data_IF_414423691196
#
_entry.id   IF_414423691196
#
_cell.length_a   1.000
_cell.length_b   1.000
_cell.length_c   1.000
_cell.angle_alpha   90.00
_cell.angle_beta   90.00
_cell.angle_gamma   90.00
#
_symmetry.space_group_name_H-M   'P 1'
#
loop_
_entity.id
_entity.type
_entity.pdbx_description
1 polymer ?
#
# COMPACT_ATOMS: atom_id res chain seq x y z
N UNK A 1 -20.03 -40.24 11.10
CA UNK A 1 -18.31 -40.08 10.62
C UNK A 1 -18.01 -39.12 11.22
N UNK A 2 -17.21 -39.51 11.98
CA UNK A 2 -16.51 -38.27 12.33
C UNK A 2 -14.94 -38.02 11.22
N UNK A 3 -15.03 -36.41 11.42
CA UNK A 3 -14.43 -35.49 10.28
C UNK A 3 -13.00 -36.56 10.58
N UNK A 4 -11.79 -37.06 10.04
CA UNK A 4 -10.42 -36.97 9.40
C UNK A 4 -10.27 -35.64 9.48
N UNK A 5 -9.53 -35.01 10.73
CA UNK A 5 -9.36 -33.96 10.61
C UNK A 5 -7.87 -33.50 10.31
N UNK A 6 -7.51 -33.02 9.44
CA UNK A 6 -5.71 -33.06 8.86
C UNK A 6 -5.46 -32.47 10.74
N UNK A 7 -4.55 -32.99 11.13
CA UNK A 7 -4.51 -32.98 12.85
C UNK A 7 -3.48 -31.69 13.17
N UNK A 8 -2.89 -30.79 11.91
CA UNK A 8 -1.98 -29.66 12.18
C UNK A 8 -1.40 -29.63 11.32
N UNK A 9 -0.70 -28.41 10.52
CA UNK A 9 -0.42 -27.94 8.98
C UNK A 9 1.03 -27.67 9.62
N UNK A 10 2.11 -28.25 8.57
CA UNK A 10 3.49 -28.05 8.72
C UNK A 10 3.81 -26.97 7.28
N UNK A 11 4.73 -26.00 7.85
CA UNK A 11 4.76 -24.32 6.77
C UNK A 11 5.98 -25.19 6.56
N UNK A 12 6.83 -25.71 4.94
CA UNK A 12 7.83 -26.07 4.66
C UNK A 12 8.28 -24.25 4.25
N UNK A 13 9.29 -24.44 4.61
CA UNK A 13 10.09 -23.24 4.33
C UNK A 13 11.91 -23.67 3.61
N UNK A 14 12.34 -22.79 2.52
CA UNK A 14 13.37 -22.96 1.83
C UNK A 14 14.43 -21.71 2.42
N UNK A 15 14.45 -21.99 4.00
CA UNK A 15 15.79 -21.28 4.81
C UNK A 15 17.02 -22.17 4.55
N UNK A 16 18.09 -21.32 4.30
CA UNK A 16 19.19 -22.52 4.80
C UNK A 16 20.19 -21.69 5.97
N UNK A 17 20.97 -22.57 6.69
CA UNK A 17 22.01 -22.31 7.34
C UNK A 17 23.10 -20.91 6.54
N UNK A 18 23.41 -21.13 4.83
CA UNK A 18 24.36 -20.63 4.15
C UNK A 18 24.02 -19.01 4.16
N UNK A 19 22.82 -18.56 3.92
CA UNK A 19 22.50 -17.51 3.31
C UNK A 19 22.88 -16.09 4.11
N UNK A 20 23.23 -16.27 5.48
CA UNK A 20 23.91 -14.99 6.03
C UNK A 20 24.43 -15.46 7.79
N UNK A 21 25.15 -15.10 8.11
CA UNK A 21 25.21 -15.31 9.47
C UNK A 21 24.16 -14.78 10.79
N UNK A 22 23.81 -14.19 10.16
CA UNK A 22 21.97 -13.34 10.85
C UNK A 22 21.29 -14.47 10.90
N UNK A 23 21.11 -14.88 9.66
CA UNK A 23 19.63 -15.82 9.67
C UNK A 23 20.43 -17.35 9.97
N UNK A 24 21.42 -17.72 9.75
CA UNK A 24 22.20 -19.07 11.11
C UNK A 24 21.57 -18.92 12.15
N UNK A 25 21.90 -17.73 12.46
CA UNK A 25 21.52 -17.93 13.96
C UNK A 25 20.35 -17.09 14.46
N UNK A 26 19.57 -17.18 13.75
CA UNK A 26 17.84 -17.39 14.19
C UNK A 26 17.79 -18.61 13.92
N UNK A 27 18.02 -19.26 12.64
CA UNK A 27 17.42 -20.19 12.57
C UNK A 27 17.72 -21.67 13.66
N UNK A 28 19.11 -21.05 13.96
CA UNK A 28 20.05 -22.00 15.53
C UNK A 28 19.05 -21.35 16.53
N UNK A 29 18.48 -20.23 16.75
CA UNK A 29 17.86 -19.91 17.80
C UNK A 29 16.62 -20.35 17.75
N UNK A 30 15.73 -20.50 16.54
CA UNK A 30 14.55 -21.50 16.50
C UNK A 30 14.76 -23.05 16.71
N UNK A 31 16.35 -23.49 16.60
CA UNK A 31 16.09 -24.49 15.76
C UNK A 31 15.69 -25.08 14.92
N UNK A 32 15.51 -24.69 13.99
CA UNK A 32 15.08 -25.35 12.83
C UNK A 32 15.85 -26.28 11.94
N UNK A 33 15.13 -27.38 11.56
CA UNK A 33 15.55 -28.65 11.14
C UNK A 33 14.59 -28.77 9.80
N UNK A 34 15.65 -29.54 9.13
CA UNK A 34 15.60 -30.10 7.75
C UNK A 34 14.47 -31.44 7.22
N UNK A 35 14.41 -32.09 8.57
CA UNK A 35 13.97 -33.44 8.80
C UNK A 35 12.59 -33.23 9.52
N UNK A 36 12.62 -32.86 10.49
CA UNK A 36 11.70 -32.92 12.20
C UNK A 36 11.25 -31.94 11.92
N UNK A 37 9.76 -31.38 11.86
CA UNK A 37 9.38 -30.21 11.91
C UNK A 37 9.28 -29.38 13.05
N UNK A 38 9.38 -28.17 13.33
CA UNK A 38 9.82 -27.32 14.50
C UNK A 38 8.72 -26.85 14.78
N UNK A 39 8.39 -26.81 16.48
CA UNK A 39 7.14 -26.20 16.80
C UNK A 39 7.59 -24.67 17.16
N UNK A 40 7.35 -23.50 16.68
CA UNK A 40 7.59 -21.75 17.52
C UNK A 40 6.82 -21.50 18.52
N UNK A 41 7.37 -20.55 18.85
CA UNK A 41 5.98 -19.93 20.19
C UNK A 41 5.04 -19.56 20.20
N UNK A 42 4.49 -19.72 18.83
CA UNK A 42 3.29 -19.60 18.31
C UNK A 42 2.63 -20.81 18.38
N UNK A 43 3.07 -21.96 18.61
CA UNK A 43 2.23 -22.93 17.93
C UNK A 43 2.19 -23.57 16.67
N UNK A 44 3.29 -22.89 15.88
CA UNK A 44 2.86 -23.35 14.68
C UNK A 44 4.44 -24.29 14.13
N UNK A 45 3.84 -25.32 13.39
CA UNK A 45 5.51 -26.16 12.89
C UNK A 45 5.77 -25.80 11.84
N UNK A 46 7.09 -25.64 11.34
CA UNK A 46 7.81 -25.65 10.47
C UNK A 46 8.79 -26.58 10.29
N UNK A 47 9.25 -26.42 8.91
CA UNK A 47 10.64 -27.58 8.31
C UNK A 47 10.80 -27.24 6.78
N UNK A 48 12.61 -26.57 7.22
CA UNK A 48 13.41 -26.28 6.65
C UNK A 48 14.27 -27.46 5.67
N UNK A 49 13.89 -27.74 4.65
CA UNK A 49 14.04 -28.44 3.87
C UNK A 49 15.23 -28.83 2.89
N UNK A 50 15.53 -27.79 2.61
CA UNK A 50 17.14 -27.45 2.12
C UNK A 50 18.07 -26.84 3.47
N UNK A 51 17.36 -26.72 5.09
CA UNK A 51 18.52 -25.90 5.46
C UNK A 51 20.04 -25.95 5.31
N UNK A 52 20.65 -27.33 5.14
CA UNK A 52 21.67 -27.71 5.11
C UNK A 52 22.40 -27.18 3.82
N UNK A 53 22.02 -27.03 2.69
CA UNK A 53 22.06 -26.81 1.27
C UNK A 53 23.09 -25.59 1.24
N UNK A 54 23.47 -25.54 0.34
CA UNK A 54 24.81 -24.47 0.14
C UNK A 54 24.06 -23.70 -1.19
N UNK A 55 24.30 -22.55 -1.42
CA UNK A 55 23.82 -21.85 -3.09
C UNK A 55 24.06 -22.70 -3.94
N UNK A 56 25.37 -23.64 -4.04
CA UNK A 56 25.95 -24.29 -5.28
C UNK A 56 24.96 -25.72 -5.23
N UNK A 57 24.23 -26.13 -4.35
CA UNK A 57 23.87 -27.62 -4.26
C UNK A 57 22.37 -26.87 -5.19
N UNK A 58 21.84 -25.88 -4.73
CA UNK A 58 20.63 -25.27 -4.91
C UNK A 58 20.35 -24.90 -7.00
N UNK A 59 21.57 -24.21 -6.58
CA UNK A 59 21.63 -24.22 -8.18
C UNK A 59 22.23 -25.48 -9.22
N UNK A 60 23.05 -26.06 -8.62
CA UNK A 60 23.22 -27.50 -9.13
C UNK A 60 21.83 -28.43 -9.65
N UNK A 61 20.82 -28.30 -8.44
CA UNK A 61 19.54 -29.07 -8.45
C UNK A 61 18.59 -28.15 -9.49
N UNK A 62 18.90 -26.76 -9.71
CA UNK A 62 17.77 -26.15 -10.51
C UNK A 62 18.47 -26.87 -11.91
N UNK A 63 19.63 -26.75 -12.42
CA UNK A 63 20.17 -26.55 -13.50
C UNK A 63 20.06 -28.20 -14.17
N UNK A 64 19.66 -29.29 -13.36
CA UNK A 64 19.39 -30.61 -13.69
C UNK A 64 17.94 -30.52 -14.45
N UNK A 65 17.29 -29.47 -14.34
CA UNK A 65 15.93 -29.30 -14.83
C UNK A 65 15.97 -28.47 -15.76
N UNK A 66 17.19 -28.09 -16.23
CA UNK A 66 17.29 -27.31 -17.69
C UNK A 66 16.97 -28.38 -18.94
N UNK A 67 17.21 -29.85 -18.62
CA UNK A 67 16.92 -30.38 -19.20
C UNK A 67 16.18 -31.93 -18.89
N UNK A 68 15.26 -32.37 -19.89
CA UNK A 68 14.12 -33.09 -19.39
C UNK A 68 15.07 -34.50 -19.26
N UNK A 69 16.20 -34.63 -20.03
CA UNK A 69 16.28 -36.39 -20.05
C UNK A 69 17.01 -36.30 -18.71
N UNK A 70 17.60 -35.41 -18.22
CA UNK A 70 18.88 -35.15 -16.70
C UNK A 70 17.64 -34.96 -15.30
N UNK A 71 16.88 -34.61 -15.26
CA UNK A 71 15.77 -34.75 -14.66
C UNK A 71 15.86 -35.37 -13.60
N UNK A 72 15.86 -35.15 -12.11
CA UNK A 72 16.04 -36.55 -11.42
C UNK A 72 14.51 -37.10 -10.36
N UNK A 73 13.64 -36.25 -11.36
CA UNK A 73 11.74 -36.08 -10.93
C UNK A 73 11.13 -35.21 -12.05
N UNK A 74 10.16 -36.27 -12.37
CA UNK A 74 8.87 -34.99 -13.50
C UNK A 74 8.83 -33.48 -12.48
N UNK A 75 9.25 -32.62 -13.77
CA UNK A 75 9.47 -30.89 -13.11
C UNK A 75 8.04 -30.71 -12.59
N UNK A 76 8.11 -29.44 -12.36
CA UNK A 76 6.17 -28.60 -12.11
C UNK A 76 6.31 -27.69 -13.36
N UNK A 77 7.23 -27.60 -14.17
CA UNK A 77 7.20 -26.24 -14.65
C UNK A 77 8.00 -27.00 -16.16
N UNK A 78 8.33 -26.76 -17.78
CA UNK A 78 8.62 -26.79 -18.50
C UNK A 78 10.40 -26.67 -18.49
N UNK A 79 11.39 -27.27 -18.85
CA UNK A 79 12.98 -26.83 -19.15
C UNK A 79 13.29 -25.72 -19.61
N UNK A 80 12.16 -24.86 -20.12
CA UNK A 80 12.23 -23.46 -20.85
C UNK A 80 12.47 -22.83 -20.01
N UNK A 81 11.86 -23.07 -18.15
CA UNK A 81 11.59 -21.99 -17.30
C UNK A 81 12.78 -22.13 -16.59
N UNK A 82 13.24 -23.13 -16.36
CA UNK A 82 14.59 -23.34 -15.77
C UNK A 82 15.50 -22.77 -16.20
N UNK A 83 15.95 -22.77 -17.76
CA UNK A 83 16.79 -21.61 -18.39
C UNK A 83 16.27 -20.37 -18.79
N UNK A 84 15.10 -19.63 -18.57
CA UNK A 84 14.64 -18.53 -18.27
C UNK A 84 15.21 -17.90 -16.85
N UNK A 85 14.91 -18.76 -15.78
CA UNK A 85 15.36 -18.61 -14.74
C UNK A 85 16.75 -18.22 -14.40
N UNK A 86 17.58 -19.15 -14.93
CA UNK A 86 18.85 -19.21 -14.82
C UNK A 86 19.34 -17.30 -15.75
N UNK A 87 18.94 -17.09 -16.93
CA UNK A 87 18.87 -16.39 -17.71
C UNK A 87 18.54 -14.82 -16.91
N UNK A 88 18.04 -15.01 -15.92
CA UNK A 88 17.13 -13.54 -15.62
C UNK A 88 18.29 -13.49 -13.91
N UNK A 89 18.97 -14.56 -13.55
CA UNK A 89 19.90 -14.26 -12.22
C UNK A 89 20.98 -13.60 -12.83
N UNK A 90 21.59 -14.15 -13.67
CA UNK A 90 22.60 -13.75 -14.61
C UNK A 90 22.67 -12.16 -15.20
N UNK A 91 21.43 -12.04 -15.90
CA UNK A 91 21.02 -10.43 -16.45
C UNK A 91 21.20 -9.35 -14.95
N UNK A 92 20.58 -10.26 -14.25
CA UNK A 92 20.12 -8.90 -12.85
C UNK A 92 21.53 -9.51 -12.05
N UNK A 93 22.76 -9.84 -12.19
CA UNK A 93 23.84 -9.78 -11.90
C UNK A 93 25.20 -9.81 -12.98
N UNK A 94 24.67 -8.49 -13.62
CA UNK A 94 26.30 -7.85 -14.85
C UNK A 94 26.70 -8.51 -15.44
N UNK A 95 25.71 -10.13 -16.02
CA UNK A 95 26.12 -10.99 -17.34
C UNK A 95 27.03 -12.05 -15.74
N UNK A 96 27.50 -11.84 -15.07
CA UNK A 96 27.99 -12.86 -14.23
C UNK A 96 26.99 -13.64 -13.74
N UNK A 97 27.13 -15.19 -13.98
CA UNK A 97 26.68 -16.55 -13.44
C UNK A 97 27.98 -17.21 -12.97
N UNK A 98 27.96 -17.20 -11.46
CA UNK A 98 29.53 -17.88 -11.11
C UNK A 98 29.24 -19.84 -10.86
N UNK A 99 28.09 -19.72 -11.26
CA UNK A 99 27.46 -21.45 -11.16
C UNK A 99 28.02 -21.83 -13.07
N UNK A 100 28.82 -21.44 -13.83
CA UNK A 100 29.47 -21.95 -14.52
C UNK A 100 30.67 -21.84 -15.44
N UNK A 101 31.63 -20.99 -14.12
CA UNK A 101 33.06 -20.58 -14.00
C UNK A 101 33.54 -21.37 -12.79
N UNK A 102 34.20 -21.92 -13.09
CA UNK A 102 35.17 -23.13 -12.10
C UNK A 102 36.19 -22.17 -11.16
N UNK A 103 36.48 -23.24 -10.39
CA UNK A 103 37.31 -22.60 -8.88
C UNK A 103 38.03 -21.56 -9.00
N UNK A 104 37.76 -20.54 -9.83
CA UNK A 104 38.85 -19.58 -9.47
C UNK A 104 38.00 -17.71 -9.73
N UNK A 105 36.94 -17.80 -10.57
CA UNK A 105 36.67 -16.14 -10.65
C UNK A 105 36.03 -15.32 -9.20
N UNK A 106 36.48 -14.21 -9.84
CA UNK A 106 35.56 -13.54 -8.10
C UNK A 106 33.84 -13.82 -8.07
N UNK A 107 34.12 -14.62 -6.80
CA UNK A 107 33.05 -14.90 -6.30
C UNK A 107 32.00 -14.18 -5.89
N UNK A 108 31.04 -13.57 -6.80
CA UNK A 108 30.04 -12.88 -6.22
C UNK A 108 28.98 -13.79 -6.08
N UNK A 109 27.79 -13.97 -5.37
CA UNK A 109 27.19 -14.74 -5.02
C UNK A 109 26.15 -14.62 -5.63
N UNK A 110 25.26 -15.63 -6.10
CA UNK A 110 24.12 -15.70 -7.34
C UNK A 110 23.29 -15.01 -6.18
N UNK A 111 23.25 -13.91 -5.88
CA UNK A 111 22.13 -12.36 -4.97
C UNK A 111 21.67 -11.93 -5.49
N UNK A 112 21.65 -12.02 -6.65
CA UNK A 112 20.54 -10.66 -7.29
C UNK A 112 19.25 -11.07 -6.76
N UNK A 113 18.80 -9.95 -6.29
CA UNK A 113 17.29 -9.71 -5.45
C UNK A 113 16.32 -9.35 -6.93
N UNK A 114 15.60 -10.07 -7.49
CA UNK A 114 14.33 -9.97 -8.33
C UNK A 114 13.35 -9.22 -7.33
N UNK A 115 12.52 -8.33 -7.38
CA UNK A 115 10.96 -8.16 -6.34
C UNK A 115 10.08 -7.04 -6.68
N UNK A 116 9.55 -6.38 -6.22
CA UNK A 116 8.24 -5.34 -5.94
C UNK A 116 9.34 -4.48 -6.81
N UNK A 117 8.48 -3.91 -8.04
CA UNK A 117 9.15 -2.79 -8.95
C UNK A 117 9.49 -1.41 -8.06
N UNK A 118 8.35 -1.32 -6.78
CA UNK A 118 8.34 -0.15 -6.19
C UNK A 118 8.86 -0.37 -4.93
N UNK A 119 9.73 -1.56 -4.63
CA UNK A 119 10.17 -1.66 -3.42
C UNK A 119 11.53 -0.68 -2.84
N UNK A 120 11.21 -0.02 -1.51
CA UNK A 120 12.83 0.81 -1.46
C UNK A 120 13.73 0.35 0.01
N UNK A 121 13.09 -1.02 0.10
CA UNK A 121 13.47 -1.40 1.12
C UNK A 121 15.21 -2.05 0.48
N UNK A 122 15.22 -2.49 -0.75
CA UNK A 122 16.22 -3.10 -1.68
C UNK A 122 17.55 -1.75 -1.42
N UNK A 123 17.03 -0.33 -0.89
CA UNK A 123 18.23 0.13 -0.05
C UNK A 123 18.20 1.37 -1.02
N UNK A 124 19.44 2.22 -1.09
CA UNK A 124 19.54 3.31 -2.04
C UNK A 124 19.57 2.91 -3.87
N UNK A 125 19.92 1.77 -3.96
CA UNK A 125 19.53 1.57 -5.52
C UNK A 125 19.06 0.40 -5.37
N UNK A 126 18.06 -0.01 -6.89
CA UNK A 126 17.97 -1.41 -7.16
C UNK A 126 19.12 -2.22 -7.74
N UNK A 127 19.99 -2.55 -7.63
CA UNK A 127 21.48 -2.93 -8.50
C UNK A 127 21.41 -4.31 -9.48
N UNK A 128 20.18 -4.99 -8.90
CA UNK A 128 19.78 -5.98 -9.88
C UNK A 128 18.52 -5.78 -11.00
N UNK A 129 18.02 -4.57 -10.39
CA UNK A 129 17.15 -3.67 -11.79
C UNK A 129 17.77 -3.24 -12.67
N UNK A 130 18.79 -2.07 -11.81
CA UNK A 130 19.45 -1.24 -13.01
C UNK A 130 20.63 -2.13 -13.49
N UNK A 131 21.00 -3.65 -13.60
CA UNK A 131 21.80 -4.23 -14.34
C UNK A 131 20.94 -4.59 -15.72
N UNK A 132 19.46 -5.30 -15.61
CA UNK A 132 18.82 -6.11 -16.37
C UNK A 132 18.25 -4.91 -16.97
N UNK A 133 18.24 -3.69 -17.10
CA UNK A 133 17.83 -2.70 -18.03
C UNK A 133 18.98 -2.60 -18.82
N UNK A 134 20.18 -2.63 -18.48
CA UNK A 134 20.77 -2.50 -19.60
C UNK A 134 20.75 -3.30 -20.72
N UNK A 135 20.40 -4.85 -20.75
CA UNK A 135 19.98 -5.39 -21.80
C UNK A 135 19.01 -5.36 -22.37
N UNK A 136 18.78 -5.16 -23.63
CA UNK A 136 17.50 -4.73 -24.86
C UNK A 136 16.25 -5.39 -24.33
N UNK A 137 16.44 -6.84 -24.05
CA UNK A 137 15.33 -7.52 -23.55
C UNK A 137 14.27 -6.89 -22.46
N UNK A 138 15.18 -5.72 -21.52
CA UNK A 138 14.52 -5.25 -19.74
C UNK A 138 14.49 -4.07 -20.27
N UNK A 139 14.85 -3.21 -21.24
CA UNK A 139 14.89 -1.88 -21.58
C UNK A 139 13.42 -1.11 -21.10
N UNK A 140 12.31 -2.37 -21.11
CA UNK A 140 11.28 -1.86 -20.94
C UNK A 140 10.61 -1.50 -19.17
N UNK A 141 11.90 -1.90 -18.53
CA UNK A 141 11.73 -1.73 -17.20
C UNK A 141 12.30 -0.43 -16.57
N UNK A 142 12.99 0.39 -17.37
CA UNK A 142 13.88 1.71 -16.68
C UNK A 142 12.36 2.58 -16.48
N UNK A 143 11.61 2.89 -16.47
CA UNK A 143 10.70 3.60 -16.39
C UNK A 143 10.08 3.55 -14.76
N UNK A 144 10.10 1.84 -14.65
CA UNK A 144 9.23 1.40 -13.25
C UNK A 144 10.65 1.64 -12.47
N UNK A 145 12.05 1.39 -12.48
CA UNK A 145 13.34 1.59 -12.06
C UNK A 145 13.59 3.25 -11.41
N UNK A 146 13.28 4.03 -12.50
CA UNK A 146 13.10 5.38 -12.29
C UNK A 146 12.36 6.10 -11.01
N UNK A 147 10.51 5.50 -11.27
CA UNK A 147 9.40 5.36 -10.65
C UNK A 147 9.74 5.09 -8.93
N UNK A 148 10.30 3.88 -8.53
CA UNK A 148 11.18 3.62 -7.54
C UNK A 148 11.94 4.32 -7.11
N UNK A 149 12.82 5.19 -7.55
CA UNK A 149 14.00 5.69 -6.90
C UNK A 149 13.35 7.21 -7.02
N UNK A 150 12.50 7.42 -7.54
CA UNK A 150 11.65 8.84 -7.09
C UNK A 150 11.05 8.75 -6.13
N UNK A 151 10.34 7.44 -5.25
CA UNK A 151 9.92 7.21 -3.86
C UNK A 151 10.82 7.55 -2.94
N UNK A 152 12.02 7.03 -3.26
CA UNK A 152 13.46 7.13 -2.28
C UNK A 152 13.81 8.60 -1.83
N UNK A 153 13.62 9.28 -3.13
CA UNK A 153 14.19 10.61 -3.62
C UNK A 153 13.15 11.71 -2.52
N UNK A 154 12.10 11.38 -2.45
CA UNK A 154 10.96 11.99 -2.05
C UNK A 154 10.71 11.40 -0.12
N UNK A 155 11.46 10.56 0.04
CA UNK A 155 10.24 9.69 1.42
C UNK A 155 10.46 10.65 2.50
N UNK A 156 11.59 11.78 2.54
CA UNK A 156 11.74 12.87 3.57
C UNK A 156 11.41 14.26 3.24
N UNK A 157 10.83 14.15 1.58
CA UNK A 157 10.41 15.29 1.64
C UNK A 157 9.16 16.22 1.94
N UNK A 158 9.34 16.97 3.28
CA UNK A 158 8.48 17.09 3.79
C UNK A 158 6.96 17.83 3.36
N UNK A 159 7.40 18.62 1.88
CA UNK A 159 6.69 19.84 1.44
C UNK A 159 6.06 19.04 0.40
N UNK A 160 6.28 17.48 0.36
CA UNK A 160 4.84 16.39 -0.06
C UNK A 160 4.40 15.99 0.74
N UNK A 161 4.21 16.50 2.10
CA UNK A 161 2.97 15.73 3.16
C UNK A 161 2.11 17.08 3.29
N UNK A 162 1.24 16.13 4.07
CA UNK A 162 -0.10 16.66 4.56
C UNK A 162 -0.13 17.06 5.83
N UNK A 163 -0.38 18.18 6.37
CA UNK A 163 -0.17 18.51 7.69
C UNK A 163 -1.24 17.68 8.61
N UNK A 164 -2.79 17.41 8.06
CA UNK A 164 -3.56 17.15 9.26
C UNK A 164 -3.39 15.70 9.55
N UNK A 165 -3.38 15.60 10.81
CA UNK A 165 -3.06 14.30 11.57
C UNK A 165 -4.76 13.27 11.11
N UNK A 166 -4.41 12.24 12.15
CA UNK A 166 -6.19 11.08 11.27
C UNK A 166 -6.62 10.96 12.35
N UNK A 167 -5.79 11.36 14.14
CA UNK A 167 -6.49 10.67 15.24
C UNK A 167 -6.56 12.23 16.17
N UNK A 168 -8.26 11.53 16.83
CA UNK A 168 -8.86 13.13 17.45
C UNK A 168 -8.29 12.81 18.25
N UNK A 169 -7.72 13.52 19.85
CA UNK A 169 -7.51 12.58 21.37
C UNK A 169 -8.94 13.47 21.68
N UNK A 170 -8.62 12.79 23.33
CA UNK A 170 -10.24 12.89 23.91
C UNK A 170 -10.92 14.34 24.27
N UNK A 171 -9.97 15.37 24.15
CA UNK A 171 -9.88 16.70 24.12
C UNK A 171 -11.17 16.90 22.89
N UNK A 172 -11.08 16.54 22.05
CA UNK A 172 -11.34 17.26 20.60
C UNK A 172 -10.75 18.00 19.52
N UNK A 173 -9.53 17.61 19.48
CA UNK A 173 -8.32 17.98 19.04
C UNK A 173 -7.68 17.14 17.99
N UNK A 174 -6.87 17.59 16.40
CA UNK A 174 -6.35 16.74 16.08
C UNK A 174 -4.88 17.41 16.38
N UNK A 175 -3.95 16.42 15.70
CA UNK A 175 -2.78 16.98 15.48
C UNK A 175 -2.16 17.85 14.49
N UNK A 176 -1.59 18.88 14.04
CA UNK A 176 -1.15 19.76 12.94
C UNK A 176 0.31 19.05 12.82
N UNK A 177 1.18 18.12 12.25
CA UNK A 177 2.04 17.85 11.66
C UNK A 177 2.53 17.27 10.56
N UNK A 178 3.51 17.32 9.52
CA UNK A 178 3.58 16.02 8.57
C UNK A 178 3.38 14.95 8.84
N UNK A 179 2.25 14.11 7.91
CA UNK A 179 2.30 12.96 8.19
C UNK A 179 2.42 12.36 6.72
N UNK A 180 0.91 12.11 6.16
CA UNK A 180 0.88 11.10 4.97
C UNK A 180 1.64 12.37 3.46
N UNK A 181 1.58 11.50 2.31
CA UNK A 181 1.66 12.62 1.37
C UNK A 181 0.04 13.21 1.03
N UNK A 182 0.95 14.10 0.61
CA UNK A 182 -0.56 15.16 0.24
C UNK A 182 -1.19 14.90 -1.27
N UNK A 183 -2.72 15.34 -1.08
CA UNK A 183 -2.71 14.79 -2.24
C UNK A 183 -2.65 14.97 -3.61
N UNK A 184 -1.69 16.41 -3.58
CA UNK A 184 -1.37 16.55 -4.84
C UNK A 184 -0.06 15.35 -5.40
N UNK A 185 0.56 15.57 -4.30
CA UNK A 185 1.74 14.54 -4.49
C UNK A 185 1.16 12.97 -4.76
N UNK A 186 0.15 12.27 -4.05
CA UNK A 186 -0.74 11.15 -4.35
C UNK A 186 -1.03 11.13 -6.14
N UNK A 187 -1.56 12.47 -6.45
CA UNK A 187 -1.93 12.53 -7.76
C UNK A 187 -1.03 12.75 -9.19
N UNK A 188 0.23 13.38 -8.55
CA UNK A 188 1.81 13.32 -9.31
C UNK A 188 2.35 11.37 -9.51
N UNK A 189 2.15 10.55 -8.29
CA UNK A 189 2.46 9.42 -8.52
C UNK A 189 1.68 9.02 -9.45
N UNK A 190 0.14 8.77 -9.18
CA UNK A 190 -0.59 8.36 -9.84
C UNK A 190 -0.31 8.40 -11.44
N UNK A 191 -0.12 9.65 -11.75
CA UNK A 191 -0.08 10.27 -13.56
C UNK A 191 1.26 9.72 -13.97
N UNK A 192 2.24 9.28 -12.69
CA UNK A 192 3.36 8.70 -13.81
C UNK A 192 3.17 7.19 -13.81
N UNK A 193 2.37 6.51 -12.68
CA UNK A 193 2.17 5.24 -13.32
C UNK A 193 1.09 5.07 -14.43
N UNK A 194 0.29 6.08 -14.62
CA UNK A 194 -0.51 5.64 -15.61
C UNK A 194 0.42 5.90 -16.94
N UNK A 195 0.85 7.01 -16.88
CA UNK A 195 2.10 7.28 -18.03
C UNK A 195 3.25 6.05 -18.15
N UNK A 196 3.49 5.40 -16.94
CA UNK A 196 4.04 4.21 -17.23
C UNK A 196 3.46 2.86 -18.09
N UNK A 197 2.15 2.80 -17.70
CA UNK A 197 1.08 1.56 -18.03
C UNK A 197 0.88 1.98 -19.84
N UNK A 198 1.04 3.62 -20.27
CA UNK A 198 0.43 3.51 -21.64
C UNK A 198 1.81 3.56 -22.19
N UNK A 199 2.74 3.69 -22.03
CA UNK A 199 3.91 4.13 -22.91
C UNK A 199 4.33 2.08 -22.89
N UNK A 200 4.10 1.52 -22.46
CA UNK A 200 4.35 0.19 -22.21
C UNK A 200 3.25 -0.53 -23.39
N UNK A 201 1.91 0.04 -22.95
CA UNK A 201 1.10 -0.72 -24.06
C UNK A 201 1.40 -0.05 -25.58
N UNK A 202 2.14 1.21 -25.62
CA UNK A 202 2.71 1.71 -26.86
C UNK A 202 3.75 0.96 -27.22
N UNK A 203 4.45 0.30 -26.77
CA UNK A 203 6.07 -0.10 -27.03
C UNK A 203 5.10 -1.50 -27.42
N UNK A 204 4.08 -2.36 -26.58
CA UNK A 204 4.06 -3.71 -26.98
C UNK A 204 3.96 -3.23 -28.80
N UNK A 205 2.63 -2.62 -28.63
CA UNK A 205 1.86 -2.32 -29.89
C UNK A 205 3.20 -2.02 -31.27
N UNK A 206 4.07 -1.03 -31.00
CA UNK A 206 5.33 -1.05 -31.91
C UNK A 206 5.96 -1.97 -32.00
N UNK A 207 6.34 -3.18 -31.01
CA UNK A 207 7.01 -4.21 -30.99
C UNK A 207 6.43 -5.11 -31.91
N UNK A 208 4.78 -5.43 -31.79
CA UNK A 208 4.26 -6.16 -32.55
C UNK A 208 3.94 -5.90 -34.03
N UNK A 209 3.85 -4.59 -34.33
CA UNK A 209 4.11 -4.16 -35.15
C UNK A 209 5.27 -4.11 -36.48
N UNK A 210 6.20 -4.40 -35.70
CA UNK A 210 7.82 -4.60 -35.78
C UNK A 210 8.04 -5.89 -36.46
N UNK A 211 7.47 -7.06 -35.42
CA UNK A 211 7.64 -8.54 -35.25
C UNK A 211 7.03 -8.69 -36.68
N UNK A 212 5.74 -8.50 -36.92
CA UNK A 212 4.44 -8.95 -37.66
C UNK A 212 5.37 -8.69 -39.52
N UNK A 213 5.60 -6.96 -38.84
CA UNK A 213 6.22 -6.63 -40.45
C UNK A 213 7.97 -7.24 -40.80
N UNK A 214 8.66 -8.64 -39.75
CA UNK A 214 9.54 -8.69 -40.01
C UNK A 214 10.98 -7.67 -39.89
N UNK A 215 10.51 -6.88 -39.10
CA UNK A 215 11.80 -5.99 -38.70
C UNK A 215 12.67 -6.33 -37.34
N UNK A 216 12.01 -6.67 -36.91
CA UNK A 216 13.05 -7.61 -36.17
C UNK A 216 12.68 -9.38 -36.36
N UNK A 217 13.71 -9.96 -35.42
CA UNK A 217 14.16 -11.98 -35.54
C UNK A 217 12.43 -12.02 -35.01
N UNK A 218 11.98 -13.54 -35.61
CA UNK A 218 11.15 -14.21 -35.00
C UNK A 218 11.81 -15.31 -33.81
N UNK A 219 11.63 -14.51 -32.73
CA UNK A 219 12.27 -15.46 -31.40
C UNK A 219 10.87 -15.83 -31.35
N UNK A 220 10.99 -16.65 -29.65
CA UNK A 220 10.15 -16.66 -28.58
C UNK A 220 10.32 -15.23 -27.70
N UNK A 221 11.32 -14.83 -27.74
CA UNK A 221 11.78 -13.88 -26.94
C UNK A 221 10.73 -12.22 -27.47
N UNK A 222 11.27 -11.82 -28.92
CA UNK A 222 10.38 -11.07 -29.49
C UNK A 222 9.20 -11.84 -29.49
N UNK A 223 8.19 -12.32 -29.43
CA UNK A 223 6.76 -12.37 -29.47
C UNK A 223 6.54 -12.37 -28.19
N UNK A 224 6.80 -13.02 -27.08
CA UNK A 224 6.63 -12.64 -25.66
C UNK A 224 6.44 -11.07 -25.74
N UNK A 225 7.41 -10.30 -26.64
CA UNK A 225 7.65 -8.83 -26.08
C UNK A 225 6.58 -8.24 -26.99
N UNK A 226 5.45 -8.74 -28.01
CA UNK A 226 4.34 -8.07 -28.66
C UNK A 226 3.24 -7.81 -27.66
N UNK A 227 3.23 -8.01 -26.38
CA UNK A 227 2.20 -7.73 -25.56
C UNK A 227 3.14 -7.61 -24.62
N UNK A 228 1.88 -5.92 -23.83
CA UNK A 228 2.49 -5.63 -22.31
C UNK A 228 3.31 -6.17 -21.55
N UNK A 229 4.06 -5.72 -20.73
CA UNK A 229 4.80 -6.55 -19.82
C UNK A 229 4.23 -6.26 -18.31
N UNK A 230 4.06 -5.12 -18.47
CA UNK A 230 2.98 -4.81 -16.82
C UNK A 230 2.10 -4.08 -16.94
N UNK A 231 1.12 -3.76 -16.26
CA UNK A 231 0.01 -2.46 -16.21
C UNK A 231 0.10 -2.52 -14.62
N UNK A 232 0.57 -1.64 -13.81
CA UNK A 232 0.75 -1.53 -12.55
C UNK A 232 -0.91 -0.78 -12.02
N UNK A 233 -1.72 -0.14 -12.89
CA UNK A 233 -2.85 0.33 -12.91
C UNK A 233 -4.00 -0.07 -13.62
N UNK A 234 -4.56 -1.12 -12.95
CA UNK A 234 -5.73 -2.28 -13.84
C UNK A 234 -6.77 -1.21 -13.15
N UNK A 235 -7.83 -1.27 -13.96
CA UNK A 235 -9.42 -0.76 -13.88
C UNK A 235 -9.81 -0.90 -12.43
N UNK A 236 -9.41 -2.33 -12.08
CA UNK A 236 -10.14 -2.89 -10.22
C UNK A 236 -9.43 -2.03 -9.51
N UNK A 237 -8.05 -2.04 -9.61
CA UNK A 237 -6.82 -0.95 -9.09
C UNK A 237 -7.03 0.63 -8.32
N UNK A 238 -7.38 1.17 -10.20
CA UNK A 238 -7.85 2.48 -10.41
C UNK A 238 -9.12 3.18 -9.42
N UNK A 239 -10.43 2.12 -9.59
CA UNK A 239 -11.88 2.53 -8.44
C UNK A 239 -10.96 2.50 -7.09
N UNK A 240 -10.49 1.46 -6.56
CA UNK A 240 -9.88 1.33 -4.95
C UNK A 240 -9.18 2.26 -5.03
N UNK A 241 -8.14 2.99 -5.72
CA UNK A 241 -7.41 4.44 -5.90
C UNK A 241 -8.46 5.56 -5.86
N UNK A 242 -9.55 5.57 -6.51
CA UNK A 242 -10.66 6.37 -6.40
C UNK A 242 -11.03 6.41 -5.56
N UNK A 243 -11.87 5.73 -4.86
CA UNK A 243 -12.28 5.45 -3.74
C UNK A 243 -11.47 5.98 -2.44
N UNK A 244 -10.37 5.93 -2.39
CA UNK A 244 -9.65 6.84 -1.63
C UNK A 244 -9.02 7.89 -1.34
N UNK A 245 -8.84 8.13 -2.84
CA UNK A 245 -8.85 9.64 -2.43
C UNK A 245 -10.18 11.20 -3.54
N UNK A 246 -11.21 10.59 -3.21
CA UNK A 246 -12.22 11.13 -3.07
C UNK A 246 -12.57 11.13 -1.64
N UNK A 247 -12.21 10.49 -0.99
CA UNK A 247 -12.07 11.01 0.34
C UNK A 247 -10.96 11.82 0.91
N UNK A 248 -10.39 12.84 0.54
CA UNK A 248 -9.16 13.93 0.77
C UNK A 248 -9.86 14.94 0.59
N UNK A 249 -9.46 15.94 1.37
CA UNK A 249 -10.04 17.12 1.62
C UNK A 249 -9.47 17.91 0.68
N UNK A 250 -8.64 17.78 -0.07
CA UNK A 250 -8.14 18.63 -0.97
C UNK A 250 -8.41 18.17 -2.31
N UNK A 251 -9.08 17.24 -2.22
CA UNK A 251 -9.54 16.48 -3.99
C UNK A 251 -10.54 17.88 -4.20
N UNK A 252 -10.70 17.99 -5.22
CA UNK A 252 -11.00 19.02 -6.30
C UNK A 252 -12.34 18.74 -6.96
N UNK A 253 -12.84 17.47 -7.21
CA UNK A 253 -14.24 16.91 -7.74
C UNK A 253 -14.26 15.51 -7.57
N UNK A 254 -15.58 14.74 -8.17
CA UNK A 254 -15.63 13.60 -8.48
C UNK A 254 -14.24 12.55 -9.41
N UNK A 255 -14.53 11.74 -8.76
CA UNK A 255 -13.69 10.43 -9.50
C UNK A 255 -12.71 11.34 -10.09
N UNK A 256 -11.24 11.30 -9.10
CA UNK A 256 -10.21 12.24 -9.04
C UNK A 256 -9.23 11.22 -9.45
N UNK A 257 -9.31 9.87 -9.61
CA UNK A 257 -8.45 8.78 -10.08
C UNK A 257 -8.89 8.67 -11.86
N UNK A 258 -10.13 7.96 -12.08
CA UNK A 258 -10.60 8.14 -13.23
C UNK A 258 -10.17 9.27 -14.36
N UNK A 259 -10.87 10.23 -13.80
CA UNK A 259 -10.17 11.66 -14.19
C UNK A 259 -8.84 11.55 -15.46
N UNK A 260 -7.88 11.00 -14.33
CA UNK A 260 -6.33 11.14 -14.64
C UNK A 260 -6.31 9.80 -15.73
N UNK A 261 -7.09 9.15 -15.44
CA UNK A 261 -6.25 8.01 -16.16
C UNK A 261 -7.00 7.87 -17.72
N UNK A 262 -8.67 8.61 -17.69
CA UNK A 262 -9.09 9.04 -18.85
C UNK A 262 -8.05 10.54 -19.49
N UNK A 263 -7.18 11.28 -18.76
CA UNK A 263 -6.13 12.25 -19.40
C UNK A 263 -5.29 11.52 -20.00
N UNK A 264 -4.77 10.60 -19.59
CA UNK A 264 -4.04 9.58 -19.41
C UNK A 264 -4.05 8.94 -20.86
N UNK A 265 -5.09 8.28 -21.11
CA UNK A 265 -5.50 7.11 -22.24
C UNK A 265 -6.20 7.23 -22.83
N UNK A 266 -7.26 8.59 -22.37
CA UNK A 266 -8.12 8.61 -24.00
C UNK A 266 -7.69 10.03 -24.26
N UNK A 267 -7.20 11.20 -23.57
CA UNK A 267 -6.40 12.06 -23.79
C UNK A 267 -5.32 12.45 -24.49
N UNK A 268 -4.63 10.97 -24.35
CA UNK A 268 -3.22 11.08 -24.85
C UNK A 268 -2.01 11.46 -23.70
N UNK A 269 -2.42 12.51 -22.70
CA UNK A 269 -1.66 12.75 -22.00
C UNK A 269 -0.18 12.38 -21.52
N UNK A 270 0.50 12.44 -21.40
CA UNK A 270 1.90 11.70 -20.96
C UNK A 270 2.43 13.06 -19.87
N UNK A 271 2.66 12.14 -18.78
CA UNK A 271 3.33 13.22 -17.58
C UNK A 271 4.84 12.42 -16.73
N UNK A 272 6.00 12.93 -17.10
CA UNK A 272 6.92 12.73 -17.15
C UNK A 272 7.77 12.62 -15.46
N UNK A 273 8.08 11.19 -15.02
CA UNK A 273 9.01 12.23 -13.74
C UNK A 273 10.07 13.04 -13.73
N UNK A 274 10.34 13.88 -12.95
CA UNK A 274 11.04 15.22 -12.60
C UNK A 274 12.62 14.41 -12.80
N UNK A 275 13.70 14.79 -13.12
CA UNK A 275 15.04 14.42 -13.60
C UNK A 275 15.54 14.35 -11.83
N UNK A 276 16.26 13.18 -11.87
CA UNK A 276 17.04 12.73 -10.85
C UNK A 276 17.16 13.64 -9.87
N UNK A 277 17.24 13.72 -8.29
CA UNK A 277 17.54 14.60 -7.34
C UNK A 277 18.41 13.84 -6.23
N UNK A 278 18.92 14.55 -5.38
CA UNK A 278 19.70 13.75 -4.18
C UNK A 278 18.42 13.71 -3.64
N UNK A 279 18.42 12.40 -2.65
CA UNK A 279 17.64 12.28 -1.41
C UNK A 279 17.41 13.22 -0.37
N UNK A 280 16.78 13.52 0.45
CA UNK A 280 16.74 14.46 1.60
C UNK A 280 16.74 13.83 2.50
N UNK A 281 17.84 13.95 3.30
CA UNK A 281 18.05 13.10 4.64
C UNK A 281 17.25 13.62 5.60
N UNK A 282 16.87 12.31 6.45
CA UNK A 282 15.33 12.40 7.26
C UNK A 282 15.45 13.40 8.65
N UNK A 283 14.82 14.37 7.86
CA UNK A 283 14.03 15.43 9.29
C UNK A 283 13.90 15.04 10.45
N UNK A 284 13.79 15.76 11.24
CA UNK A 284 13.05 16.22 12.86
C UNK A 284 11.82 16.76 12.01
N UNK A 285 10.83 15.16 12.41
CA UNK A 285 9.21 15.95 12.20
C UNK A 285 9.08 16.85 12.84
N UNK A 286 8.34 18.50 12.80
CA UNK A 286 7.91 19.87 13.70
C UNK A 286 6.35 19.03 13.62
N UNK A 287 6.70 19.37 15.11
CA UNK A 287 4.60 19.31 15.39
C UNK A 287 4.58 20.81 15.38
N UNK A 288 3.74 21.27 14.76
CA UNK A 288 3.15 22.81 14.72
C UNK A 288 2.08 23.13 15.90
N UNK A 289 1.51 22.09 15.94
CA UNK A 289 0.28 22.22 17.73
C UNK A 289 -0.96 21.44 17.41
N UNK A 290 -1.94 22.13 17.79
CA UNK A 290 -3.19 20.66 18.24
C UNK A 290 -4.53 21.74 17.46
N UNK A 291 -5.39 21.27 16.58
CA UNK A 291 -6.38 22.12 15.92
C UNK A 291 -7.88 21.88 16.42
N UNK A 292 -9.02 22.45 17.29
CA UNK A 292 -9.78 22.08 17.84
C UNK A 292 -10.50 21.66 16.62
N UNK A 293 -11.20 20.44 16.60
CA UNK A 293 -12.08 19.51 15.79
C UNK A 293 -13.81 19.40 15.85
N UNK A 294 -13.76 18.82 17.48
CA UNK A 294 -14.62 18.34 18.14
C UNK A 294 -14.98 16.91 17.77
N UNK A 295 -15.78 16.47 16.89
CA UNK A 295 -16.42 15.03 16.62
C UNK A 295 -16.46 15.13 15.15
N UNK A 296 -15.72 16.41 14.47
CA UNK A 296 -15.73 16.88 12.90
C UNK A 296 -16.72 17.75 13.02
N UNK A 297 -17.35 18.20 13.75
CA UNK A 297 -18.28 19.51 14.15
C UNK A 297 -18.09 20.92 14.51
N UNK A 298 -17.09 20.87 15.15
CA UNK A 298 -16.90 22.10 15.91
C UNK A 298 -16.76 23.52 15.09
N UNK A 299 -16.98 23.71 13.98
CA UNK A 299 -16.82 24.52 13.03
C UNK A 299 -17.75 24.64 11.46
N UNK A 300 -18.34 23.33 11.01
CA UNK A 300 -18.90 23.28 9.93
C UNK A 300 -19.22 21.72 10.46
N UNK A 301 -20.82 21.89 9.12
CA UNK A 301 -21.63 20.13 9.07
C UNK A 301 -20.69 19.15 8.50
N UNK A 302 -20.69 17.73 8.85
CA UNK A 302 -20.59 17.00 8.31
C UNK A 302 -21.46 16.13 8.15
N UNK A 303 -21.23 15.00 6.97
CA UNK A 303 -22.10 13.85 6.87
C UNK A 303 -21.57 12.54 6.65
N UNK A 304 -20.30 12.99 5.98
CA UNK A 304 -18.73 11.93 5.39
C UNK A 304 -19.56 10.77 4.18
N UNK A 305 -20.01 9.94 4.11
CA UNK A 305 -20.82 9.18 3.09
C UNK A 305 -22.20 9.09 2.87
N UNK A 306 -22.81 9.49 4.05
CA UNK A 306 -24.36 9.96 4.02
C UNK A 306 -24.72 10.46 2.53
N UNK A 307 -25.49 9.93 1.77
CA UNK A 307 -26.06 10.90 0.78
C UNK A 307 -27.61 10.74 0.44
N UNK A 308 -28.24 12.04 0.86
CA UNK A 308 -29.49 12.34 0.92
C UNK A 308 -30.16 11.62 -0.61
N UNK A 309 -29.48 11.92 -1.55
CA UNK A 309 -30.17 12.05 -2.92
C UNK A 309 -29.92 10.35 -2.88
N UNK A 310 -28.79 9.58 -2.95
CA UNK A 310 -29.07 7.88 -3.03
C UNK A 310 -30.11 7.44 -2.25
N UNK A 311 -30.46 7.99 -0.83
CA UNK A 311 -31.75 7.19 -0.02
C UNK A 311 -32.69 7.31 -0.55
N UNK A 312 -32.98 8.45 -0.45
CA UNK A 312 -33.99 8.90 -1.83
C UNK A 312 -34.29 8.33 -3.35
N UNK A 313 -33.44 7.98 -3.89
CA UNK A 313 -33.44 7.40 -4.98
C UNK A 313 -33.65 5.58 -5.32
N UNK A 314 -32.86 5.36 -4.40
CA UNK A 314 -32.70 3.70 -4.22
C UNK A 314 -33.52 3.09 -3.83
N UNK A 315 -34.34 3.35 -3.49
CA UNK A 315 -36.11 3.00 -3.74
C UNK A 315 -36.61 2.21 -4.87
N UNK A 316 -36.52 3.20 -6.14
CA UNK A 316 -36.63 3.02 -7.56
C UNK A 316 -35.85 2.50 -7.86
N UNK A 317 -34.28 2.75 -8.04
CA UNK A 317 -33.01 1.91 -8.82
C UNK A 317 -32.66 0.76 -8.58
N UNK A 318 -32.57 0.22 -7.10
CA UNK A 318 -32.63 -0.87 -6.35
C UNK A 318 -33.63 -0.98 -5.58
N UNK A 319 -35.09 -1.80 -6.23
CA UNK A 319 -36.31 -2.31 -5.62
C UNK A 319 -36.00 -3.28 -4.93
N UNK A 320 -35.04 -4.53 -5.51
CA UNK A 320 -34.44 -5.35 -5.07
C UNK A 320 -33.68 -5.49 -3.54
N UNK A 321 -33.80 -4.14 -2.83
CA UNK A 321 -32.76 -4.09 -2.15
C UNK A 321 -33.35 -3.94 -0.54
N UNK A 322 -32.83 -4.95 0.63
CA UNK A 322 -34.28 -4.67 1.72
C UNK A 322 -33.90 -2.93 2.23
N UNK A 323 -33.26 -2.36 2.09
CA UNK A 323 -33.20 -1.01 2.31
C UNK A 323 -32.48 -0.05 1.22
N UNK A 324 -32.87 1.20 1.22
CA UNK A 324 -32.20 2.61 0.96
C UNK A 324 -30.82 2.66 1.01
N UNK A 325 -30.58 2.75 2.26
CA UNK A 325 -29.66 3.09 3.18
C UNK A 325 -28.66 1.90 3.84
N UNK A 326 -27.51 2.16 4.19
CA UNK A 326 -26.93 1.43 5.12
C UNK A 326 -26.57 2.04 6.70
N UNK A 327 -25.28 1.32 7.33
CA UNK A 327 -25.47 2.02 8.21
C UNK A 327 -23.98 1.53 8.75
N UNK A 328 -22.97 2.42 9.61
CA UNK A 328 -21.83 1.81 9.75
C UNK A 328 -21.65 1.12 11.10
N UNK A 329 -20.82 0.51 11.56
CA UNK A 329 -21.08 -0.62 12.63
C UNK A 329 -21.04 0.36 14.05
N UNK A 330 -21.07 1.36 13.80
CA UNK A 330 -20.83 2.47 14.90
C UNK A 330 -22.29 3.15 15.02
N UNK A 331 -22.99 2.45 13.50
CA UNK A 331 -24.60 3.26 13.66
C UNK A 331 -25.12 4.27 12.93
N UNK A 332 -23.98 5.17 12.21
CA UNK A 332 -24.21 6.35 11.45
C UNK A 332 -24.51 6.33 9.89
N UNK A 333 -25.82 6.99 9.76
CA UNK A 333 -25.84 6.67 8.70
C UNK A 333 -24.92 6.69 7.10
N UNK A 334 -25.13 5.80 6.17
CA UNK A 334 -23.79 5.99 5.12
C UNK A 334 -25.14 5.82 3.41
N UNK A 335 -24.17 5.71 2.47
CA UNK A 335 -24.96 4.73 1.58
C UNK A 335 -25.28 3.60 1.93
N UNK A 336 -25.85 2.53 1.04
CA UNK A 336 -26.01 1.75 0.74
C UNK A 336 -24.65 1.17 0.49
N UNK A 337 -24.24 -0.20 0.51
CA UNK A 337 -23.01 -0.63 0.65
C UNK A 337 -23.03 -1.95 1.26
N UNK A 338 -22.58 -2.80 0.55
CA UNK A 338 -22.02 -4.36 0.82
C UNK A 338 -20.00 -4.83 1.82
N UNK A 339 -20.62 -5.54 2.32
CA UNK A 339 -19.29 -6.03 2.63
C UNK A 339 -18.95 -7.25 2.44
N UNK A 340 -17.35 -7.19 2.20
CA UNK A 340 -16.82 -8.99 2.40
C UNK A 340 -15.23 -8.85 2.91
N UNK A 341 -14.70 -9.92 3.20
CA UNK A 341 -13.74 -10.51 3.97
C UNK A 341 -12.50 -8.94 4.31
N UNK A 342 -12.15 -8.64 2.94
CA UNK A 342 -11.59 -7.83 2.83
C UNK A 342 -12.18 -6.38 1.30
N UNK A 343 -11.34 -5.49 1.26
CA UNK A 343 -11.99 -4.48 0.33
C UNK A 343 -11.38 -5.31 -0.93
N UNK A 344 -13.04 -5.24 -1.78
CA UNK A 344 -12.71 -5.72 -2.55
C UNK A 344 -13.72 -5.02 -3.88
N UNK A 345 -12.93 -4.85 -5.30
CA UNK A 345 -13.95 -3.96 -6.20
C UNK A 345 -14.30 -5.19 -7.21
N UNK A 346 -15.21 -5.37 -7.43
CA UNK A 346 -15.70 -6.62 -8.72
C UNK A 346 -14.54 -5.58 -9.82
N UNK A 347 -13.99 -6.84 -10.68
CA UNK A 347 -13.50 -6.41 -11.76
C UNK A 347 -13.59 -6.48 -13.14
N UNK A 348 -15.18 -7.39 -13.12
CA UNK A 348 -15.76 -6.59 -14.29
C UNK A 348 -16.41 -5.39 -14.77
N UNK A 349 -17.18 -4.92 -13.33
CA UNK A 349 -17.88 -3.89 -13.66
C UNK A 349 -16.75 -2.56 -13.60
N UNK A 350 -15.88 -2.57 -12.74
CA UNK A 350 -14.54 -1.87 -12.38
C UNK A 350 -14.06 -1.51 -13.75
N UNK A 351 -13.83 -2.95 -15.22
CA UNK A 351 -13.29 -2.21 -15.83
C UNK A 351 -14.30 -1.97 -17.25
N UNK A 352 -15.69 -2.59 -17.15
CA UNK A 352 -16.39 -1.65 -17.92
C UNK A 352 -16.71 -0.13 -17.84
N UNK A 353 -16.93 0.39 -16.57
CA UNK A 353 -17.04 1.60 -16.20
C UNK A 353 -15.84 2.36 -16.86
N UNK A 354 -14.98 1.97 -16.44
CA UNK A 354 -13.50 2.51 -16.58
C UNK A 354 -13.36 2.56 -18.40
N UNK A 355 -13.52 2.02 -18.87
CA UNK A 355 -13.27 1.83 -20.26
C UNK A 355 -14.37 2.27 -21.03
N UNK A 356 -15.80 1.86 -21.13
CA UNK A 356 -16.52 2.27 -21.68
C UNK A 356 -17.66 2.98 -21.47
N UNK A 357 -17.84 2.89 -19.95
CA UNK A 357 -19.30 3.81 -19.24
C UNK A 357 -18.50 5.29 -18.96
N UNK A 358 -17.40 5.43 -18.94
CA UNK A 358 -16.61 6.66 -17.85
C UNK A 358 -16.62 8.09 -19.31
N UNK A 359 -17.41 8.24 -19.94
CA UNK A 359 -16.95 9.38 -21.37
C UNK A 359 -16.45 10.78 -21.04
N UNK A 360 -16.49 11.17 -22.32
CA UNK A 360 -15.87 12.78 -22.18
C UNK A 360 -17.36 13.58 -21.21
N UNK A 361 -18.51 13.25 -21.16
CA UNK A 361 -19.04 14.06 -20.45
C UNK A 361 -19.06 13.95 -19.35
N UNK A 362 -19.44 12.22 -18.77
CA UNK A 362 -19.09 12.18 -17.35
C UNK A 362 -17.76 12.83 -16.90
N UNK A 363 -16.73 12.94 -17.50
CA UNK A 363 -15.61 13.70 -17.52
C UNK A 363 -15.47 15.29 -17.23
N UNK A 364 -16.62 16.09 -17.84
CA UNK A 364 -16.43 17.45 -17.61
C UNK A 364 -17.34 17.44 -16.08
N UNK A 365 -18.69 16.15 -15.97
CA UNK A 365 -19.21 16.98 -15.10
C UNK A 365 -19.00 16.56 -13.68
N UNK A 366 -17.97 15.34 -13.77
CA UNK A 366 -17.15 14.99 -12.26
C UNK A 366 -16.23 16.19 -11.80
N UNK A 367 -15.90 16.98 -12.49
CA UNK A 367 -15.08 18.59 -12.26
C UNK A 367 -15.59 19.31 -11.13
N UNK A 368 -17.29 19.32 -11.39
CA UNK A 368 -17.91 20.01 -10.47
C UNK A 368 -18.98 19.45 -9.62
N UNK A 369 -18.54 18.11 -9.22
CA UNK A 369 -18.91 17.31 -8.16
C UNK A 369 -18.21 17.04 -6.98
N UNK A 370 -19.27 17.27 -5.81
CA UNK A 370 -18.41 17.28 -4.42
C UNK A 370 -17.60 15.43 -4.81
N UNK A 371 -16.34 16.01 -4.20
CA UNK A 371 -15.35 14.78 -4.48
C UNK A 371 -15.94 13.22 -3.76
N UNK A 372 -16.62 13.05 -2.61
CA UNK A 372 -17.35 12.37 -1.98
C UNK A 372 -18.15 11.66 -2.94
N UNK A 373 -18.99 12.04 -3.84
CA UNK A 373 -19.69 11.77 -4.47
C UNK A 373 -19.39 10.41 -5.43
N UNK A 374 -17.93 10.13 -6.01
CA UNK A 374 -17.83 9.03 -6.73
C UNK A 374 -17.58 7.87 -5.27
N UNK A 375 -17.37 8.46 -3.88
CA UNK A 375 -16.90 7.19 -2.72
C UNK A 375 -18.33 6.71 -2.42
N UNK A 376 -19.20 7.54 -2.70
CA UNK A 376 -21.04 7.49 -2.19
C UNK A 376 -21.19 6.76 -3.79
N UNK A 377 -20.83 7.21 -4.72
CA UNK A 377 -20.96 6.19 -5.93
C UNK A 377 -20.36 4.64 -6.17
N UNK A 378 -19.20 4.39 -5.71
CA UNK A 378 -18.49 2.92 -5.61
C UNK A 378 -19.50 2.02 -4.92
N UNK A 379 -19.56 2.56 -3.36
CA UNK A 379 -20.24 1.56 -2.51
C UNK A 379 -21.84 1.72 -3.01
N UNK A 380 -23.07 2.93 -3.64
CA UNK A 380 -24.08 2.43 -3.76
C UNK A 380 -24.12 1.54 -4.63
N UNK A 381 -23.64 1.37 -5.95
CA UNK A 381 -23.89 0.91 -7.02
C UNK A 381 -23.24 -0.46 -6.98
N UNK A 382 -22.31 -1.15 -5.55
CA UNK A 382 -21.59 -2.42 -5.62
C UNK A 382 -19.97 -2.06 -6.10
N UNK A 383 -20.07 -1.46 -6.93
CA UNK A 383 -18.34 -1.49 -7.41
C UNK A 383 -17.38 -1.90 -6.01
N UNK A 384 -17.61 -1.51 -5.49
CA UNK A 384 -16.71 -1.51 -4.27
C UNK A 384 -17.67 -2.36 -2.70
N UNK A 385 -17.05 -3.10 -2.26
CA UNK A 385 -17.57 -3.75 -1.08
C UNK A 385 -16.11 -3.55 -0.09
N UNK A 386 -16.51 -2.86 0.93
CA UNK A 386 -15.73 -2.64 1.95
C UNK A 386 -15.77 -4.13 3.31
N UNK A 387 -14.43 -3.86 3.79
CA UNK A 387 -14.20 -5.19 4.71
C UNK A 387 -14.88 -4.87 5.93
N UNK A 388 -15.74 -6.22 6.34
CA UNK A 388 -16.42 -6.86 7.02
C UNK A 388 -16.26 -5.92 8.65
N UNK A 389 -16.70 -5.08 9.41
CA UNK A 389 -16.07 -4.57 10.27
C UNK A 389 -15.64 -2.90 10.39
N UNK A 390 -15.35 -2.48 8.80
CA UNK A 390 -14.46 -1.43 8.82
C UNK A 390 -15.14 -0.51 8.50
N UNK A 391 -16.25 -0.30 8.45
CA UNK A 391 -17.22 0.68 7.86
C UNK A 391 -17.77 1.87 8.46
N UNK A 392 -16.96 1.87 9.66
CA UNK A 392 -16.99 3.20 10.56
C UNK A 392 -15.84 3.81 10.57
N UNK A 393 -14.59 3.21 10.02
CA UNK A 393 -13.61 3.95 9.55
C UNK A 393 -13.33 4.55 8.26
N UNK A 394 -14.17 4.12 7.31
CA UNK A 394 -14.29 4.88 6.00
C UNK A 394 -15.28 6.14 6.00
N UNK A 395 -15.94 5.72 7.52
CA UNK A 395 -17.38 6.69 7.70
C UNK A 395 -16.31 8.30 8.46
N UNK A 396 -15.88 7.53 9.30
CA UNK A 396 -14.48 8.79 9.81
C UNK A 396 -13.63 9.24 9.02
N UNK A 397 -13.14 8.68 7.99
CA UNK A 397 -12.13 8.88 7.37
C UNK A 397 -12.78 10.50 6.01
N UNK A 398 -14.07 10.28 5.78
CA UNK A 398 -15.02 10.51 4.82
C UNK A 398 -15.54 12.04 5.58
N UNK A 399 -16.18 11.82 6.47
CA UNK A 399 -15.85 12.94 7.88
C UNK A 399 -14.85 13.77 7.81
N UNK A 400 -13.81 13.30 8.50
CA UNK A 400 -12.80 14.07 8.33
C UNK A 400 -12.32 14.84 7.08
N UNK A 401 -12.03 14.38 5.80
CA UNK A 401 -12.44 14.79 4.89
C UNK A 401 -13.04 16.35 4.45
N UNK A 402 -14.54 15.98 4.86
CA UNK A 402 -15.35 17.01 4.55
C UNK A 402 -15.22 17.79 5.51
N UNK A 403 -15.13 17.82 6.76
CA UNK A 403 -14.90 18.71 7.42
C UNK A 403 -13.34 19.98 6.92
N UNK A 404 -12.60 19.46 6.77
CA UNK A 404 -11.15 20.53 6.50
C UNK A 404 -11.65 20.83 5.17
N UNK A 405 -12.60 20.64 4.25
CA UNK A 405 -13.06 20.62 2.79
C UNK A 405 -14.45 21.84 3.33
N UNK A 406 -15.04 21.93 4.29
CA UNK A 406 -16.32 23.00 4.45
C UNK A 406 -15.45 23.88 5.43
N UNK A 407 -14.28 23.59 5.96
CA UNK A 407 -13.65 24.68 6.45
C UNK A 407 -12.93 25.34 5.46
N UNK A 408 -12.02 24.80 5.11
CA UNK A 408 -11.59 25.49 3.58
C UNK A 408 -12.60 26.46 2.69
N UNK A 409 -13.75 26.05 2.63
CA UNK A 409 -15.25 27.14 2.06
C UNK A 409 -15.30 27.75 2.57
N UNK A 410 -15.83 27.87 3.93
CA UNK A 410 -16.19 28.87 4.81
C UNK A 410 -14.83 29.73 4.97
N UNK A 411 -13.63 29.53 5.21
CA UNK A 411 -12.91 30.56 5.26
C UNK A 411 -12.71 31.38 4.24
N UNK A 412 -13.13 30.29 2.89
CA UNK A 412 -12.77 31.19 1.50
C UNK A 412 -11.21 30.99 1.08
N UNK A 413 -10.52 29.74 1.56
CA UNK A 413 -8.90 29.76 1.69
C UNK A 413 -8.38 28.14 0.72
N UNK A 414 -7.27 28.91 0.14
CA UNK A 414 -6.54 27.77 -0.50
C UNK A 414 -5.96 26.48 -0.07
N UNK A 415 -5.50 25.21 -0.20
CA UNK A 415 -5.00 24.37 0.82
C UNK A 415 -3.89 24.70 1.74
N UNK A 416 -2.66 26.01 0.90
CA UNK A 416 -1.49 26.30 1.45
C UNK A 416 -2.32 27.55 2.74
N UNK A 417 -2.67 28.04 2.60
CA UNK A 417 -3.79 28.92 3.42
C UNK A 417 -4.11 28.77 4.65
N UNK A 418 -5.24 27.22 4.26
CA UNK A 418 -5.74 26.66 5.59
C UNK A 418 -4.51 25.91 6.02
N UNK A 419 -3.62 25.45 5.59
CA UNK A 419 -2.70 25.13 6.34
C UNK A 419 -1.91 25.98 7.13
N UNK A 420 -1.64 26.88 6.59
CA UNK A 420 -1.45 27.93 7.70
C UNK A 420 -2.50 28.37 8.40
N UNK A 421 -3.54 28.58 8.39
CA UNK A 421 -4.83 28.79 9.33
C UNK A 421 -5.01 27.88 10.08
N UNK A 422 -4.53 26.39 10.01
CA UNK A 422 -4.34 25.44 11.23
C UNK A 422 -3.47 25.76 12.14
N UNK A 423 -2.28 25.80 11.71
CA UNK A 423 -0.92 26.23 12.07
C UNK A 423 -1.18 27.56 13.38
N UNK A 424 -1.63 28.20 12.48
CA UNK A 424 -1.91 30.04 13.60
C UNK A 424 -3.22 29.89 14.49
N UNK A 425 -3.76 29.31 14.55
CA UNK A 425 -5.12 28.70 15.37
C UNK A 425 -5.13 27.69 16.24
N UNK A 426 -3.94 26.95 16.10
CA UNK A 426 -3.74 25.54 16.99
C UNK A 426 -3.32 26.41 18.23
N UNK A 427 -3.44 25.19 19.19
CA UNK A 427 -2.50 25.40 20.47
C UNK A 427 -1.52 24.23 20.08
N UNK A 428 -0.41 24.73 21.33
CA UNK A 428 0.66 24.18 21.36
C UNK A 428 1.00 23.21 22.63
N UNK A 429 1.20 22.23 22.07
CA UNK A 429 1.60 20.57 22.76
C UNK A 429 1.47 20.75 24.42
N UNK A 430 2.10 22.02 24.92
CA UNK A 430 1.62 22.18 26.58
C UNK A 430 0.14 22.26 26.87
N UNK A 431 -0.16 23.19 25.95
CA UNK A 431 -1.64 23.77 26.41
C UNK A 431 -2.45 22.29 26.20
N UNK A 432 -2.08 21.83 24.93
CA UNK A 432 -3.09 20.43 24.88
C UNK A 432 -3.16 19.70 25.95
N UNK A 433 -1.46 19.09 26.66
CA UNK A 433 -1.55 18.06 27.58
C UNK A 433 -2.36 18.54 28.65
N UNK A 434 -2.16 19.84 29.19
CA UNK A 434 -3.11 20.66 30.53
C UNK A 434 -4.55 20.00 30.22
N UNK A 435 -5.01 20.23 28.71
CA UNK A 435 -6.41 19.91 28.48
C UNK A 435 -6.76 18.17 28.85
N UNK A 436 -6.14 17.75 28.47
CA UNK A 436 -6.31 16.13 28.40
C UNK A 436 -6.48 16.03 29.78
N UNK A 437 -5.58 16.56 30.99
CA UNK A 437 -5.56 16.52 32.35
C UNK A 437 -6.78 16.50 32.70
N UNK A 438 -7.65 17.94 32.24
CA UNK A 438 -9.09 18.64 33.33
C UNK A 438 -9.82 17.50 32.55
N UNK A 439 -9.98 16.64 31.33
CA UNK A 439 -11.15 16.32 30.85
C UNK A 439 -10.50 14.81 31.09
N UNK A 440 -9.66 14.00 32.15
CA UNK A 440 -9.36 12.74 32.90
C UNK A 440 -10.11 13.52 34.22
N UNK A 441 -9.99 14.38 34.87
CA UNK A 441 -10.34 15.00 36.34
C UNK A 441 -12.25 15.00 35.80
N UNK A 442 -12.61 15.58 35.36
CA UNK A 442 -14.12 15.64 34.94
C UNK A 442 -14.81 14.34 35.03
N UNK A 443 -14.04 13.45 34.31
CA UNK A 443 -14.30 11.52 34.03
C UNK A 443 -14.26 10.60 35.30
N UNK A 444 -13.56 11.63 36.55
CA UNK A 444 -14.01 10.75 37.90
C UNK A 444 -15.11 10.81 38.31
N UNK A 445 -15.97 9.24 38.68
CA UNK A 445 -16.88 9.96 39.26
C UNK A 445 -16.75 10.28 41.02
N UNK A 446 -18.02 10.99 40.67
CA UNK A 446 -18.39 12.37 42.23
C UNK A 446 -18.37 11.40 43.12
N UNK A 447 -17.70 10.88 43.81
CA UNK A 447 -17.91 9.49 44.87
C UNK A 447 -16.85 8.87 45.81
N UNK A 448 -15.56 9.64 45.43
CA UNK A 448 -14.21 9.39 46.10
C UNK A 448 -13.83 10.64 47.01
N UNK A 449 -14.94 10.98 48.00
CA UNK A 449 -14.65 11.97 49.00
C UNK A 449 -15.76 11.69 50.27
N UNK A 450 -15.39 10.61 51.20
CA UNK A 450 -15.21 10.28 52.62
C UNK A 450 -14.58 9.29 53.06
N UNK A 451 -14.18 10.30 53.98
CA UNK A 451 -13.43 9.72 55.40
C UNK A 451 -12.50 8.20 55.33
N UNK A 452 -11.61 8.18 55.79
CA UNK A 452 -10.60 7.53 56.78
C UNK A 452 -9.70 8.34 57.23
N UNK A 453 -9.41 8.27 58.65
CA UNK A 453 -9.06 8.93 59.42
C UNK A 453 -7.57 8.31 59.53
N UNK A 454 -6.68 8.95 60.26
CA UNK A 454 -4.75 8.20 60.26
C UNK A 454 -4.67 7.27 61.47
N UNK A 455 -4.00 5.51 60.63
CA UNK A 455 -3.72 5.13 61.77
C UNK A 455 -2.36 4.53 61.50
N UNK A 456 -2.26 4.76 62.91
CA UNK A 456 -0.25 5.06 62.69
C UNK A 456 0.74 4.00 62.00
N UNK A 457 1.97 4.56 61.78
CA UNK A 457 3.39 3.99 61.77
C UNK A 457 3.65 2.62 62.54
N UNK A 458 4.19 1.58 61.67
CA UNK A 458 5.69 0.65 62.59
C UNK A 458 6.14 -0.28 61.11
N UNK A 459 6.75 -0.38 60.82
CA UNK A 459 7.85 -0.79 59.50
C UNK A 459 8.80 -1.77 60.24
N UNK A 460 9.94 -2.04 59.47
CA UNK A 460 9.53 -3.17 57.60
C UNK A 460 10.36 -4.35 57.80
N UNK A 461 10.23 -5.10 56.26
CA UNK A 461 11.11 -5.87 56.05
C UNK A 461 10.83 -6.44 54.71
N UNK A 462 12.57 -6.06 53.99
CA UNK A 462 12.91 -6.32 52.51
C UNK A 462 12.16 -7.27 52.04
N UNK A 463 12.32 -7.53 50.59
CA UNK A 463 12.78 -8.25 49.73
C UNK A 463 13.14 -7.83 48.64
N UNK A 464 14.15 -7.50 47.28
CA UNK A 464 14.10 -7.92 46.29
C UNK A 464 13.69 -6.56 45.38
N UNK A 465 14.67 -5.25 44.79
CA UNK A 465 15.09 -5.04 43.53
C UNK A 465 15.50 -5.82 42.29
N UNK A 466 15.02 -6.04 41.14
CA UNK A 466 15.66 -6.06 39.65
C UNK A 466 14.82 -5.44 38.59
N UNK A 467 14.97 -4.36 37.91
CA UNK A 467 16.35 -3.90 37.28
C UNK A 467 16.76 -5.33 36.62
N UNK A 468 15.98 -5.25 35.41
CA UNK A 468 16.01 -5.76 34.02
C UNK A 468 14.96 -6.43 33.44
N UNK A 469 14.71 -5.02 32.57
CA UNK A 469 13.38 -6.02 31.59
C UNK A 469 13.59 -4.80 30.53
N UNK A 470 15.06 -4.68 29.98
CA UNK A 470 15.06 -4.02 28.44
C UNK A 470 16.49 -4.73 27.77
N UNK A 471 16.38 -5.61 27.01
CA UNK A 471 17.32 -6.22 25.79
C UNK A 471 16.26 -6.84 24.95
#
# INVERSE_FOLDING_TARGET
MAARGYREIVTLIGTRFDESEARERAMRDRQESESMPVRDNAGHLSLSIIASWSTDDVWECISRFMDEGTAPFPPIAPARTFVRLHQLYKDANEGTCTIVLGEGGNRAACGARTGCAVCTLSGERDKSMESMIREPQYAHLAGLNRFRNLLLENQWDLSKRELVGRTISDAGYIRISPDTYSYAYRIQLLRYLLTLDAMEADRAEQHEADYVAGRIPRTPENEELCSPQFEFVTPRKLVAVDFQLSMHHFCDGAFPAIREWFNVRTLGRRYHMPAPKTPVPKPAIPVHGWYKVGAFDAEVPTWGLYSFEAEKWNRYRHSDRSSAYAQSTQGERMVYFEEADQMEVDPMDANLFVTATFDMQMYQQAQWMDPLESARFWLNEGFLRLPSGMSAVYQNMATRAQYFRHLAEKLNVTPAELDQHLIANGISEAQHTLLLRSTAADDMPLFAVLDEEPVADHPPTDLFSAEELFA
#
